data_IF_142539147994
#
_entry.id   IF_142539147994
#
_cell.length_a   1.000
_cell.length_b   1.000
_cell.length_c   1.000
_cell.angle_alpha   90.00
_cell.angle_beta   90.00
_cell.angle_gamma   90.00
#
_symmetry.space_group_name_H-M   'P 1'
#
loop_
_entity.id
_entity.type
_entity.pdbx_description
1 polymer ?
#
# COMPACT_ATOMS: atom_id res chain seq x y z
N UNK A 1 16.61 -3.41 -3.91
CA UNK A 1 16.79 -1.47 -4.80
C UNK A 1 14.85 -1.22 -5.08
N UNK A 2 14.22 -1.14 -3.96
CA UNK A 2 12.87 -1.13 -4.47
C UNK A 2 12.67 -0.11 -5.56
N UNK A 3 12.39 -0.32 -6.90
CA UNK A 3 12.37 0.61 -7.76
C UNK A 3 11.05 1.38 -7.68
N UNK A 4 11.24 2.38 -7.50
CA UNK A 4 9.80 3.46 -7.10
C UNK A 4 9.27 3.91 -8.34
N UNK A 5 7.77 3.80 -8.67
CA UNK A 5 7.43 4.54 -9.88
C UNK A 5 7.29 6.09 -9.93
N UNK A 6 8.04 6.57 -10.54
CA UNK A 6 8.78 8.03 -10.47
C UNK A 6 7.46 9.15 -10.55
N UNK A 7 5.83 8.53 -10.71
CA UNK A 7 4.75 9.04 -10.44
C UNK A 7 4.25 8.72 -8.64
N UNK A 8 4.89 8.08 -8.15
CA UNK A 8 4.77 7.65 -7.25
C UNK A 8 5.81 8.05 -6.06
N UNK A 9 5.76 9.79 -5.59
CA UNK A 9 6.84 10.07 -4.49
C UNK A 9 6.63 9.52 -3.34
N UNK A 10 7.74 8.53 -2.46
CA UNK A 10 8.04 7.99 -1.89
C UNK A 10 8.37 9.38 -0.66
N UNK A 11 7.55 9.96 -0.24
CA UNK A 11 7.89 11.26 0.47
C UNK A 11 9.14 10.72 1.77
N UNK A 12 10.64 10.93 1.16
CA UNK A 12 11.58 11.24 2.13
C UNK A 12 11.67 11.55 3.18
N UNK A 13 11.94 10.81 4.47
CA UNK A 13 11.76 11.68 5.67
C UNK A 13 10.71 11.60 6.13
N UNK A 14 10.00 10.23 7.28
CA UNK A 14 9.15 10.68 8.35
C UNK A 14 7.93 10.43 7.45
N UNK A 15 6.99 9.06 7.99
CA UNK A 15 5.92 9.00 7.65
C UNK A 15 4.93 7.55 7.48
N UNK A 16 5.58 6.93 7.93
CA UNK A 16 4.83 5.55 8.08
C UNK A 16 4.22 4.68 6.89
N UNK A 17 5.64 4.03 6.42
CA UNK A 17 5.09 2.86 5.15
C UNK A 17 4.40 1.96 6.40
N UNK A 18 2.95 1.16 5.73
CA UNK A 18 2.54 0.64 6.60
C UNK A 18 2.72 -1.45 6.05
N UNK A 19 3.33 -1.85 5.98
CA UNK A 19 3.51 -3.25 5.72
C UNK A 19 2.48 -4.55 5.45
N UNK A 20 1.40 -4.96 5.08
CA UNK A 20 0.54 -6.04 5.50
C UNK A 20 0.71 -7.12 4.78
N UNK A 21 1.49 -8.61 5.44
CA UNK A 21 1.33 -10.01 4.56
C UNK A 21 0.63 -10.99 5.73
N UNK A 22 0.56 -11.99 4.85
CA UNK A 22 0.22 -13.25 5.42
C UNK A 22 0.88 -14.51 5.26
N UNK A 23 2.19 -13.89 4.85
CA UNK A 23 3.59 -14.83 4.65
C UNK A 23 3.72 -15.12 3.33
N UNK A 24 2.86 -15.17 2.53
CA UNK A 24 2.98 -15.47 0.90
C UNK A 24 2.83 -14.08 0.08
N UNK A 25 2.05 -13.12 0.49
CA UNK A 25 1.79 -12.22 -0.40
C UNK A 25 1.93 -11.27 0.72
N UNK A 26 2.59 -9.70 0.24
CA UNK A 26 2.65 -8.94 0.77
C UNK A 26 2.70 -7.52 0.15
N UNK A 27 1.79 -6.64 0.56
CA UNK A 27 1.47 -5.33 0.10
C UNK A 27 2.07 -4.33 1.24
N UNK A 28 1.84 -2.91 0.57
CA UNK A 28 2.39 -1.52 1.00
C UNK A 28 1.77 -0.60 0.85
N UNK A 29 1.64 0.15 2.21
CA UNK A 29 0.36 1.06 1.91
C UNK A 29 1.47 2.54 2.41
N UNK A 30 1.34 3.18 1.51
CA UNK A 30 1.70 4.58 1.15
C UNK A 30 1.28 5.69 1.09
N UNK A 31 1.29 6.57 2.10
CA UNK A 31 0.69 8.04 1.43
C UNK A 31 0.93 8.54 0.25
N UNK A 32 -0.20 8.80 -0.48
CA UNK A 32 0.06 9.06 -1.86
C UNK A 32 0.43 10.66 -2.61
N UNK A 33 0.02 11.33 -2.12
CA UNK A 33 -0.43 13.07 -2.16
C UNK A 33 0.50 13.96 -1.30
N UNK A 34 1.04 14.89 -1.44
CA UNK A 34 1.62 15.60 -0.41
C UNK A 34 0.68 16.52 -0.97
N UNK A 35 0.01 17.26 0.37
CA UNK A 35 -0.97 18.73 0.99
C UNK A 35 -2.55 18.18 0.34
N UNK A 36 -2.77 16.87 -0.41
CA UNK A 36 -4.17 16.69 -0.60
C UNK A 36 -4.74 15.78 0.73
N UNK A 37 -4.12 14.91 1.19
CA UNK A 37 -4.13 13.71 2.39
C UNK A 37 -4.82 12.01 1.88
N UNK A 38 -4.17 11.97 1.31
CA UNK A 38 -4.54 10.17 0.70
C UNK A 38 -3.35 9.01 1.01
N UNK A 39 -3.97 7.94 1.19
CA UNK A 39 -3.72 6.71 1.42
C UNK A 39 -3.41 5.70 0.02
N UNK A 40 -2.48 4.80 -0.20
CA UNK A 40 -2.48 3.94 -1.89
C UNK A 40 -1.82 2.82 -0.65
N UNK A 41 -2.31 1.96 -1.34
CA UNK A 41 -1.82 0.61 -1.63
C UNK A 41 -1.16 -0.20 -2.53
N UNK A 42 0.17 -0.76 -2.40
CA UNK A 42 0.46 -1.02 -3.53
C UNK A 42 1.00 -2.87 -3.16
N UNK A 43 1.70 -3.42 -4.85
CA UNK A 43 2.09 -4.77 -4.25
C UNK A 43 3.96 -4.53 -3.75
N UNK A 44 3.98 -5.93 -2.98
CA UNK A 44 5.95 -5.75 -3.01
C UNK A 44 6.49 -5.18 -4.19
N UNK A 45 6.55 -5.49 -5.12
CA UNK A 45 6.78 -4.82 -5.99
C UNK A 45 7.18 -3.49 -6.36
N UNK A 46 6.00 -2.55 -5.84
CA UNK A 46 5.93 -1.21 -5.65
C UNK A 46 4.52 -0.85 -6.58
N UNK A 47 3.71 -1.84 -7.59
CA UNK A 47 3.02 -1.42 -8.49
C UNK A 47 1.80 -1.28 -7.79
N UNK A 48 0.97 0.04 -7.41
CA UNK A 48 0.11 0.87 -7.61
C UNK A 48 -1.35 0.00 -7.54
N UNK A 49 -2.32 -0.83 -6.41
CA UNK A 49 -3.25 -1.48 -6.98
C UNK A 49 -4.60 -0.25 -6.28
N UNK A 50 -4.04 0.44 -5.52
CA UNK A 50 -5.42 1.64 -5.19
C UNK A 50 -5.10 2.86 -4.63
N UNK A 51 -5.56 3.67 -4.73
CA UNK A 51 -5.20 4.73 -4.16
C UNK A 51 -6.43 5.63 -3.87
N UNK A 52 -6.11 6.88 -3.22
CA UNK A 52 -7.51 7.66 -2.82
C UNK A 52 -8.07 7.66 -1.50
N UNK A 53 -7.55 6.50 -0.25
CA UNK A 53 -7.99 6.54 0.91
C UNK A 53 -7.74 7.36 1.73
N UNK A 54 -9.09 7.93 2.86
CA UNK A 54 -8.90 9.01 3.38
C UNK A 54 -8.05 8.92 4.54
N UNK A 55 -7.87 7.64 4.88
CA UNK A 55 -7.05 7.13 6.28
C UNK A 55 -6.39 5.75 5.95
N UNK A 56 -5.73 5.63 6.50
CA UNK A 56 -4.45 4.38 6.86
C UNK A 56 -5.51 3.31 7.20
N UNK A 57 -6.44 3.25 8.15
CA UNK A 57 -7.18 2.03 8.53
C UNK A 57 -7.76 2.02 7.50
N UNK A 58 -8.61 2.28 6.42
CA UNK A 58 -9.26 2.12 5.02
C UNK A 58 -8.44 1.82 4.01
N UNK A 59 -7.28 1.98 3.91
CA UNK A 59 -6.27 1.14 3.37
C UNK A 59 -5.80 0.30 3.62
N UNK A 60 -5.54 0.04 5.01
CA UNK A 60 -4.96 -1.49 5.44
C UNK A 60 -6.53 -2.44 5.09
N UNK A 61 -7.54 -2.19 5.89
CA UNK A 61 -8.69 -2.96 5.50
C UNK A 61 -8.70 -3.07 3.84
N UNK A 62 -8.73 -2.53 3.02
CA UNK A 62 -8.62 -2.92 1.82
C UNK A 62 -7.32 -4.09 1.62
N UNK A 63 -6.37 -3.52 1.92
CA UNK A 63 -5.40 -4.94 1.77
C UNK A 63 -5.48 -6.02 2.40
N UNK A 64 -6.29 -6.15 3.43
CA UNK A 64 -6.39 -7.02 4.66
C UNK A 64 -7.65 -7.91 3.75
N UNK A 65 -8.34 -7.79 2.95
CA UNK A 65 -9.40 -8.24 1.54
C UNK A 65 -8.75 -9.10 0.82
N UNK A 66 -7.94 -8.33 0.56
CA UNK A 66 -6.63 -8.74 -0.85
C UNK A 66 -6.07 -9.94 -0.13
N UNK A 67 -5.37 -9.92 1.07
CA UNK A 67 -4.62 -11.22 1.65
C UNK A 67 -5.96 -12.45 1.38
N UNK A 68 -6.83 -11.76 2.77
CA UNK A 68 -8.06 -12.81 2.25
C UNK A 68 -8.62 -13.47 1.27
N UNK A 69 -8.53 -12.57 -0.49
CA UNK A 69 -9.09 -13.53 -1.32
C UNK A 69 -7.71 -14.15 -2.14
N UNK A 70 -6.81 -13.58 -1.61
CA UNK A 70 -5.24 -14.75 -2.08
C UNK A 70 -5.46 -16.16 -1.36
N UNK A 71 -5.74 -16.15 -0.08
CA UNK A 71 -5.98 -17.01 1.00
C UNK A 71 -6.98 -18.46 0.67
N UNK A 72 -8.29 -17.46 -0.03
CA UNK A 72 -9.04 -18.32 0.12
C UNK A 72 -9.15 -19.33 -1.15
N UNK A 73 -7.84 -19.63 -1.86
CA UNK A 73 -7.67 -20.44 -3.20
C UNK A 73 -6.84 -21.45 -2.58
N UNK A 74 -7.11 -22.18 -1.68
CA UNK A 74 -6.73 -23.31 -1.24
C UNK A 74 -7.38 -24.49 -1.21
#
# INVERSE_FOLDING_TARGET
MLTTDPRVTPVGGSGRVTTVTDGTTTFLICRTVRGRGGWGVHTAAGDLLSSGWPTLTRARSYADRLLTRAGVGS
#
